data_IF_548852404430
#
_entry.id   IF_548852404430
#
_cell.length_a   1.000
_cell.length_b   1.000
_cell.length_c   1.000
_cell.angle_alpha   90.00
_cell.angle_beta   90.00
_cell.angle_gamma   90.00
#
_symmetry.space_group_name_H-M   'P 1'
#
loop_
_entity.id
_entity.type
_entity.pdbx_description
1 polymer ?
#
# COMPACT_ATOMS: atom_id res chain seq x y z
N UNK A 1 -14.34 46.85 4.05
CA UNK A 1 -14.48 45.73 4.92
C UNK A 1 -14.45 44.74 4.19
N UNK A 2 -15.52 43.99 3.43
CA UNK A 2 -15.65 42.72 2.78
C UNK A 2 -14.15 41.82 2.42
N UNK A 3 -13.27 42.60 1.46
CA UNK A 3 -11.89 42.00 1.12
C UNK A 3 -11.35 41.65 2.18
N UNK A 4 -11.01 42.31 3.10
CA UNK A 4 -10.32 42.28 4.65
C UNK A 4 -10.72 40.83 5.02
N UNK A 5 -12.14 40.76 5.73
CA UNK A 5 -12.47 40.02 5.93
C UNK A 5 -12.67 38.29 5.40
N UNK A 6 -12.63 38.01 3.91
CA UNK A 6 -12.42 37.23 3.16
C UNK A 6 -10.89 36.87 2.80
N UNK A 7 -10.19 37.42 3.13
CA UNK A 7 -8.58 37.22 3.23
C UNK A 7 -7.97 36.81 4.54
N UNK A 8 -8.75 37.40 5.64
CA UNK A 8 -8.33 36.36 6.98
C UNK A 8 -9.02 35.48 7.09
N UNK A 9 -10.27 35.01 6.29
CA UNK A 9 -10.67 33.72 6.60
C UNK A 9 -9.61 32.68 5.39
N UNK A 10 -9.11 33.04 4.20
CA UNK A 10 -8.25 32.04 3.55
C UNK A 10 -7.08 32.15 4.48
N UNK A 11 -6.42 32.78 5.40
CA UNK A 11 -5.30 33.13 6.12
C UNK A 11 -5.77 32.17 7.06
N UNK A 12 -6.83 31.84 8.00
CA UNK A 12 -7.51 30.75 8.67
C UNK A 12 -7.33 29.87 8.05
N UNK A 13 -8.07 29.16 7.16
CA UNK A 13 -7.74 28.07 6.29
C UNK A 13 -6.60 27.87 5.97
N UNK A 14 -5.50 28.52 5.39
CA UNK A 14 -4.08 28.48 5.10
C UNK A 14 -3.37 27.97 6.09
N UNK A 15 -3.60 28.52 7.16
CA UNK A 15 -3.10 28.10 8.93
C UNK A 15 -3.36 26.34 9.16
N UNK A 16 -4.85 26.31 9.08
CA UNK A 16 -5.24 24.81 9.33
C UNK A 16 -4.64 23.77 8.47
N UNK A 17 -4.63 24.26 6.87
CA UNK A 17 -4.06 23.22 6.13
C UNK A 17 -2.47 23.16 6.26
N UNK A 18 -1.89 24.15 6.86
CA UNK A 18 -0.42 23.76 7.26
C UNK A 18 -0.50 22.69 8.07
N UNK A 19 -1.20 23.45 9.87
CA UNK A 19 -1.00 22.43 10.22
C UNK A 19 -1.15 20.77 9.95
N UNK A 20 -2.36 20.47 8.98
CA UNK A 20 -2.98 19.37 8.67
C UNK A 20 -1.44 18.63 7.69
N UNK A 21 -1.00 19.71 6.83
CA UNK A 21 -0.34 18.85 6.14
C UNK A 21 0.73 18.85 6.70
N UNK A 22 1.72 19.17 7.94
CA UNK A 22 2.45 18.46 9.34
C UNK A 22 1.87 17.26 9.54
N UNK A 23 1.19 16.98 10.41
CA UNK A 23 0.16 15.88 10.90
C UNK A 23 0.13 14.39 9.97
N UNK A 24 -0.08 15.22 8.48
CA UNK A 24 0.15 14.01 7.51
C UNK A 24 1.02 13.55 7.26
N UNK A 25 2.20 14.11 7.08
CA UNK A 25 3.46 14.19 6.83
C UNK A 25 4.37 13.07 8.25
N UNK A 26 4.11 13.59 9.34
CA UNK A 26 4.07 12.80 10.29
C UNK A 26 3.88 11.39 10.21
N UNK A 27 2.66 11.53 10.08
CA UNK A 27 1.99 9.79 9.79
C UNK A 27 2.25 9.24 8.77
N UNK A 28 2.43 9.74 7.44
CA UNK A 28 3.14 9.23 6.43
C UNK A 28 4.96 8.86 6.96
N UNK A 29 5.20 9.60 7.62
CA UNK A 29 6.93 8.98 7.66
C UNK A 29 6.56 7.63 8.81
N UNK A 30 5.30 7.93 9.82
CA UNK A 30 5.46 6.53 10.83
C UNK A 30 5.03 5.34 10.14
N UNK A 31 3.88 5.54 8.85
CA UNK A 31 3.43 4.29 8.29
C UNK A 31 4.50 4.23 6.76
N UNK A 32 5.51 4.48 6.34
CA UNK A 32 6.10 4.52 5.50
C UNK A 32 6.77 2.84 5.42
N UNK A 33 7.24 2.24 6.70
CA UNK A 33 7.51 0.97 6.65
C UNK A 33 6.19 -0.35 6.10
N UNK A 34 5.07 0.21 6.70
CA UNK A 34 4.13 -0.72 5.89
C UNK A 34 3.35 -0.13 4.52
N UNK A 35 3.65 0.98 4.04
CA UNK A 35 3.14 1.18 2.83
C UNK A 35 4.41 0.80 2.09
N UNK A 36 5.59 0.22 2.06
CA UNK A 36 6.72 -0.15 1.26
C UNK A 36 6.14 -1.76 1.26
N UNK A 37 5.29 -2.58 2.20
CA UNK A 37 4.80 -4.03 2.27
C UNK A 37 3.50 -3.60 1.34
N UNK A 38 2.43 -2.54 1.36
CA UNK A 38 1.36 -1.92 0.86
C UNK A 38 1.77 -2.27 -0.87
N UNK A 39 2.81 -1.34 -1.24
CA UNK A 39 3.39 -1.12 -2.62
C UNK A 39 3.66 -2.88 -3.26
N UNK A 40 4.43 -3.15 -2.35
CA UNK A 40 5.18 -4.95 -2.95
C UNK A 40 3.75 -5.99 -2.60
N UNK A 41 3.02 -5.85 -1.95
CA UNK A 41 1.73 -7.17 -2.13
C UNK A 41 0.47 -6.86 -2.98
N UNK A 42 0.55 -5.32 -3.54
CA UNK A 42 -0.39 -4.82 -4.89
C UNK A 42 0.45 -5.25 -5.81
N UNK A 43 1.46 -4.93 -5.76
CA UNK A 43 2.36 -5.34 -7.27
C UNK A 43 2.25 -6.75 -7.08
N UNK A 44 2.74 -7.65 -6.34
CA UNK A 44 2.89 -8.82 -6.68
C UNK A 44 1.61 -9.56 -6.88
N UNK A 45 0.38 -9.26 -6.22
CA UNK A 45 -0.71 -9.48 -6.42
C UNK A 45 -1.84 -9.40 -8.09
N UNK A 46 -0.94 -8.15 -8.88
CA UNK A 46 -1.16 -7.55 -9.88
C UNK A 46 -0.30 -8.08 -10.95
N UNK A 47 0.62 -8.39 -10.66
CA UNK A 47 1.56 -9.13 -11.78
C UNK A 47 1.45 -10.61 -11.89
N UNK A 48 1.18 -10.97 -13.16
CA UNK A 48 0.75 -12.19 -13.60
C UNK A 48 -0.32 -12.55 -13.95
N UNK A 49 -1.49 -11.39 -14.19
CA UNK A 49 -2.74 -11.45 -14.82
C UNK A 49 -2.36 -10.87 -16.31
N UNK A 50 -2.87 -11.82 -17.57
CA UNK A 50 -2.25 -11.57 -18.79
C UNK A 50 -2.13 -10.25 -18.91
N UNK A 51 -0.57 -9.95 -19.69
CA UNK A 51 -0.03 -8.55 -19.89
C UNK A 51 -0.97 -7.34 -20.44
N UNK A 52 -2.08 -7.83 -21.03
CA UNK A 52 -2.35 -6.92 -21.83
C UNK A 52 -4.18 -6.29 -21.15
N UNK A 53 -4.15 -6.74 -19.36
CA UNK A 53 -4.96 -6.59 -18.64
C UNK A 53 -4.93 -5.99 -16.97
N UNK A 54 -3.26 -5.70 -16.76
CA UNK A 54 -3.05 -5.78 -15.63
C UNK A 54 -3.49 -4.10 -15.37
N UNK A 55 -3.37 -3.24 -16.13
CA UNK A 55 -3.68 -1.90 -15.76
C UNK A 55 -5.16 -1.85 -15.30
N UNK A 56 -6.41 -2.54 -16.22
CA UNK A 56 -7.74 -2.71 -15.58
C UNK A 56 -7.73 -3.27 -14.09
N UNK A 57 -6.81 -4.44 -13.54
CA UNK A 57 -6.71 -4.74 -12.88
C UNK A 57 -6.32 -4.39 -11.64
N UNK A 58 -5.33 -3.77 -11.80
CA UNK A 58 -5.19 -2.15 -11.03
C UNK A 58 -6.00 -1.45 -10.62
N UNK A 59 -6.50 -1.01 -11.44
CA UNK A 59 -7.89 -0.15 -11.25
C UNK A 59 -8.96 -0.03 -11.00
N UNK A 60 -9.33 -1.29 -10.73
CA UNK A 60 -10.35 -2.62 -10.22
C UNK A 60 -9.98 -2.65 -8.78
N UNK A 61 -8.63 -2.73 -8.46
CA UNK A 61 -8.35 -2.75 -6.98
C UNK A 61 -8.45 -1.62 -6.23
N UNK A 62 -8.31 -0.35 -7.19
CA UNK A 62 -7.48 0.89 -6.31
C UNK A 62 -9.29 0.98 -6.29
N UNK A 63 -10.24 1.00 -6.88
CA UNK A 63 -11.69 1.48 -6.87
C UNK A 63 -12.09 0.59 -5.79
N UNK A 64 -11.86 -0.78 -5.51
CA UNK A 64 -12.39 -1.68 -4.49
C UNK A 64 -11.71 -0.62 -2.65
N UNK A 65 -10.39 -0.23 -2.75
CA UNK A 65 -9.42 0.40 -1.57
C UNK A 65 -9.86 1.32 -1.33
N UNK A 66 -10.41 2.49 -2.45
CA UNK A 66 -10.59 3.71 -2.53
C UNK A 66 -12.32 3.66 -1.21
N UNK A 67 -13.62 2.43 -1.97
CA UNK A 67 -14.44 2.34 -0.97
C UNK A 67 -14.29 1.76 0.41
N UNK A 68 -13.19 1.48 1.04
CA UNK A 68 -12.59 -0.03 1.75
C UNK A 68 -11.84 1.55 3.06
N UNK A 69 -11.76 2.60 2.39
CA UNK A 69 -10.87 3.71 3.42
C UNK A 69 -12.06 4.66 3.21
N UNK A 70 -13.31 4.73 2.40
CA UNK A 70 -14.42 5.70 3.13
C UNK A 70 -15.10 5.22 3.94
N UNK A 71 -15.26 4.23 3.79
CA UNK A 71 -15.39 3.64 5.62
C UNK A 71 -14.86 3.34 6.51
N UNK A 72 -13.25 3.12 6.77
CA UNK A 72 -12.34 2.94 7.72
C UNK A 72 -12.35 4.36 8.36
N UNK A 73 -11.91 5.24 7.31
CA UNK A 73 -12.00 7.10 7.89
C UNK A 73 -12.96 7.07 8.95
N UNK A 74 -14.14 7.44 8.40
CA UNK A 74 -14.85 7.51 9.45
C UNK A 74 -15.15 6.95 11.01
N UNK A 75 -15.37 5.28 10.37
CA UNK A 75 -15.30 4.20 11.58
C UNK A 75 -14.00 4.61 12.94
N UNK A 76 -12.86 5.32 11.98
CA UNK A 76 -11.69 5.78 12.82
C UNK A 76 -12.20 7.20 13.44
N UNK A 77 -12.48 8.07 12.71
CA UNK A 77 -13.69 9.15 13.58
C UNK A 77 -14.29 8.95 14.57
N UNK A 78 -15.52 8.12 14.15
CA UNK A 78 -16.19 7.56 15.58
C UNK A 78 -15.49 7.30 16.43
N UNK A 79 -14.57 6.12 16.51
CA UNK A 79 -13.46 5.69 17.39
C UNK A 79 -13.55 6.60 18.41
N UNK A 80 -12.58 8.26 17.00
CA UNK A 80 -12.16 8.93 18.16
C UNK A 80 -13.02 9.66 18.80
N UNK A 81 -13.82 10.35 18.31
CA UNK A 81 -14.87 10.68 19.24
C UNK A 81 -15.83 10.33 20.03
N UNK A 82 -16.09 8.90 20.22
CA UNK A 82 -16.77 8.58 21.35
C UNK A 82 -16.08 7.24 22.28
N UNK A 83 -14.90 7.13 21.61
CA UNK A 83 -14.05 6.30 23.17
C UNK A 83 -12.61 6.54 22.13
N UNK A 84 -12.17 7.52 22.76
CA UNK A 84 -10.65 7.90 22.27
C UNK A 84 -9.91 7.19 22.95
N UNK A 85 -10.08 6.44 24.38
CA UNK A 85 -9.73 5.72 25.26
C UNK A 85 -9.01 4.41 24.73
N UNK A 86 -9.66 3.92 23.24
CA UNK A 86 -9.48 2.76 22.69
C UNK A 86 -8.75 3.45 21.49
N UNK A 87 -7.94 4.37 21.67
CA UNK A 87 -6.72 4.37 20.17
C UNK A 87 -5.91 3.74 20.40
N UNK A 88 -4.99 3.92 22.16
CA UNK A 88 -4.32 3.48 22.78
C UNK A 88 -4.04 1.87 22.98
N UNK A 89 -5.32 0.72 23.24
CA UNK A 89 -4.73 -0.15 23.23
C UNK A 89 -4.74 -0.49 21.68
N UNK A 90 -5.70 -0.11 20.55
CA UNK A 90 -6.05 -0.81 19.11
C UNK A 90 -4.30 -0.37 18.59
N UNK A 91 -3.98 0.36 18.88
CA UNK A 91 -2.27 0.82 18.48
C UNK A 91 -1.16 -0.04 19.16
N UNK A 92 -1.20 -0.10 20.71
CA UNK A 92 -0.31 -1.19 21.25
C UNK A 92 -0.69 -2.62 20.52
N UNK A 93 -2.00 -3.31 20.11
CA UNK A 93 -2.23 -4.62 19.82
C UNK A 93 -1.91 -4.64 17.78
N UNK A 94 -1.67 -3.34 17.38
CA UNK A 94 -1.26 -3.32 16.23
C UNK A 94 0.16 -3.50 16.54
N UNK A 95 0.81 -2.33 16.93
CA UNK A 95 1.98 -2.48 17.10
C UNK A 95 2.78 -3.55 17.78
N UNK A 96 2.29 -4.51 18.57
CA UNK A 96 2.25 -5.92 18.98
C UNK A 96 2.75 -6.64 17.81
N UNK A 97 1.52 -6.84 16.65
CA UNK A 97 1.20 -7.30 15.74
C UNK A 97 2.30 -7.27 14.81
N UNK A 98 2.42 -5.93 14.39
CA UNK A 98 4.17 -6.10 13.74
C UNK A 98 5.25 -6.08 13.83
N UNK A 99 5.74 -6.12 15.48
CA UNK A 99 6.89 -6.65 16.01
C UNK A 99 7.08 -8.00 15.86
N UNK A 100 5.60 -8.84 15.80
CA UNK A 100 5.44 -10.33 15.50
C UNK A 100 6.11 -11.06 14.17
N UNK A 101 4.99 -10.35 13.64
CA UNK A 101 5.16 -10.16 11.21
C UNK A 101 6.93 -9.89 11.11
N UNK A 102 7.00 -8.39 11.82
CA UNK A 102 8.06 -8.14 11.25
C UNK A 102 9.97 -8.81 11.87
N UNK A 103 9.53 -9.83 12.87
CA UNK A 103 10.41 -10.88 13.53
C UNK A 103 10.34 -12.24 12.68
N UNK A 104 9.34 -12.97 12.45
CA UNK A 104 9.35 -13.46 11.33
C UNK A 104 9.73 -13.54 9.89
N UNK A 105 9.78 -12.15 8.74
CA UNK A 105 9.75 -11.81 7.90
C UNK A 105 11.50 -11.95 8.58
N UNK A 106 12.07 -11.16 9.08
CA UNK A 106 13.60 -10.97 9.67
C UNK A 106 14.24 -12.54 9.70
N UNK A 107 13.25 -13.85 10.35
CA UNK A 107 14.08 -15.06 10.68
C UNK A 107 14.03 -15.75 9.09
N UNK A 108 12.58 -15.99 8.45
CA UNK A 108 12.64 -16.47 6.89
C UNK A 108 13.47 -15.17 6.13
N UNK A 109 14.30 -14.12 5.87
CA UNK A 109 15.11 -13.73 5.13
C UNK A 109 16.41 -13.94 6.14
N UNK A 110 16.72 -14.06 7.15
CA UNK A 110 18.13 -14.59 7.78
C UNK A 110 18.15 -16.62 7.32
N UNK A 111 17.08 -17.26 7.50
CA UNK A 111 17.41 -18.50 6.85
C UNK A 111 17.69 -19.01 5.55
N UNK A 112 16.99 -17.72 4.24
CA UNK A 112 17.47 -18.11 3.41
C UNK A 112 19.02 -17.15 3.16
N UNK A 113 19.50 -16.33 4.14
CA UNK A 113 20.84 -15.96 3.52
C UNK A 113 21.66 -17.36 4.17
N UNK A 114 21.38 -17.89 5.41
CA UNK A 114 22.43 -18.94 5.55
C UNK A 114 22.30 -20.35 4.28
N UNK A 115 21.27 -20.37 3.47
CA UNK A 115 21.61 -21.31 2.44
C UNK A 115 22.11 -20.79 0.83
N UNK A 116 23.30 -20.59 1.26
CA UNK A 116 23.57 -20.23 -0.14
C UNK A 116 24.55 -21.37 0.21
N UNK A 117 24.30 -22.51 -0.22
CA UNK A 117 24.93 -23.36 -0.90
C UNK A 117 24.49 -23.99 -1.85
N UNK A 118 25.38 -23.87 -2.85
CA UNK A 118 24.75 -24.13 -4.37
C UNK A 118 24.05 -25.18 -4.91
N UNK A 119 23.47 -26.25 -4.26
CA UNK A 119 22.84 -27.42 -4.37
C UNK A 119 21.36 -27.64 -3.93
N UNK A 120 21.08 -26.36 -3.43
CA UNK A 120 19.72 -26.62 -3.00
C UNK A 120 18.45 -26.00 -3.40
N UNK A 121 19.10 -25.04 -4.54
CA UNK A 121 17.90 -24.28 -5.65
C UNK A 121 17.28 -25.23 -6.34
N UNK A 122 17.24 -26.34 -6.59
CA UNK A 122 16.49 -27.93 -7.22
C UNK A 122 15.86 -28.22 -5.96
N UNK A 123 15.78 -28.20 -4.72
CA UNK A 123 14.80 -29.22 -3.87
C UNK A 123 13.69 -28.90 -3.44
N UNK A 124 13.59 -27.28 -3.35
CA UNK A 124 12.51 -26.51 -3.30
C UNK A 124 11.41 -26.63 -4.42
N UNK A 125 11.87 -26.97 -5.64
CA UNK A 125 10.74 -27.84 -6.46
C UNK A 125 9.70 -28.70 -6.74
N UNK A 126 10.69 -29.57 -5.93
CA UNK A 126 10.23 -31.05 -5.66
C UNK A 126 9.11 -30.95 -4.39
N UNK A 127 9.55 -29.93 -3.21
CA UNK A 127 9.08 -30.45 -2.47
C UNK A 127 7.19 -29.45 -2.30
N UNK A 128 7.87 -28.66 -3.38
CA UNK A 128 6.37 -27.80 -3.80
C UNK A 128 5.43 -28.59 -4.66
N UNK A 129 6.08 -29.79 -5.27
CA UNK A 129 5.39 -30.66 -6.32
C UNK A 129 4.55 -31.71 -5.55
N UNK A 130 4.62 -32.02 -4.51
CA UNK A 130 4.27 -33.27 -3.30
C UNK A 130 3.35 -33.10 -2.53
N UNK A 131 2.38 -31.84 -2.50
CA UNK A 131 1.42 -31.00 -2.25
C UNK A 131 0.43 -30.72 -3.46
N UNK A 132 -0.47 -31.47 -3.97
CA UNK A 132 -1.01 -31.40 -4.97
C UNK A 132 -1.39 -29.99 -4.94
N UNK A 133 -0.92 -29.00 -6.21
CA UNK A 133 -1.43 -27.89 -6.67
C UNK A 133 -3.43 -27.86 -6.44
N UNK A 134 -3.85 -27.50 -6.00
CA UNK A 134 -5.12 -26.85 -6.17
C UNK A 134 -5.08 -26.02 -7.16
N UNK A 135 -4.49 -26.09 -8.47
CA UNK A 135 -4.35 -25.26 -9.53
C UNK A 135 -5.75 -24.65 -9.83
N UNK A 136 -6.89 -24.30 -8.44
CA UNK A 136 -7.32 -23.23 -9.04
C UNK A 136 -6.47 -22.45 -9.70
N UNK A 137 -6.78 -22.30 -10.89
CA UNK A 137 -6.75 -21.00 -11.92
C UNK A 137 -7.67 -20.23 -11.06
N UNK A 138 -6.97 -19.29 -10.37
CA UNK A 138 -7.71 -17.97 -9.55
C UNK A 138 -8.25 -17.08 -10.81
N UNK A 139 -9.59 -16.82 -10.64
CA UNK A 139 -10.00 -16.32 -11.73
C UNK A 139 -9.59 -14.63 -11.48
N UNK A 140 -9.51 -13.71 -12.42
CA UNK A 140 -9.25 -12.67 -12.33
C UNK A 140 -10.13 -12.04 -11.42
N UNK A 141 -11.57 -11.97 -11.24
CA UNK A 141 -12.51 -11.52 -9.83
C UNK A 141 -11.92 -11.89 -8.86
N UNK A 142 -11.18 -13.74 -8.46
CA UNK A 142 -10.68 -13.84 -7.57
C UNK A 142 -9.31 -12.77 -6.80
N UNK A 143 -8.63 -12.93 -8.05
CA UNK A 143 -7.56 -11.87 -7.71
C UNK A 143 -7.35 -10.81 -6.93
N UNK A 144 -8.50 -9.80 -7.56
CA UNK A 144 -8.93 -8.48 -7.21
C UNK A 144 -9.89 -8.27 -5.94
N UNK A 145 -10.84 -9.60 -5.74
CA UNK A 145 -11.08 -9.71 -3.93
C UNK A 145 -10.01 -9.60 -3.51
N UNK A 146 -9.28 -10.81 -3.30
CA UNK A 146 -7.95 -11.35 -2.32
C UNK A 146 -7.33 -9.89 -1.93
N UNK A 147 -6.70 -8.92 -3.28
CA UNK A 147 -6.09 -7.85 -3.45
C UNK A 147 -6.54 -6.77 -2.18
N UNK A 148 -7.96 -6.44 -2.91
CA UNK A 148 -9.29 -5.68 -2.01
C UNK A 148 -9.19 -6.10 -0.50
N UNK A 149 -9.07 -7.48 0.07
CA UNK A 149 -9.15 -7.79 1.25
C UNK A 149 -7.27 -7.52 1.73
N UNK A 150 -6.43 -7.81 1.30
CA UNK A 150 -5.18 -7.16 1.83
C UNK A 150 -5.40 -5.83 2.07
N UNK A 151 -5.51 -5.16 0.56
CA UNK A 151 -5.46 -3.87 0.95
C UNK A 151 -6.61 -3.06 2.00
N UNK A 152 -7.36 -3.56 2.55
CA UNK A 152 -8.39 -3.52 3.75
C UNK A 152 -7.55 -3.56 5.11
N UNK A 153 -7.07 -4.68 5.01
CA UNK A 153 -5.98 -4.77 6.47
C UNK A 153 -4.85 -4.02 6.46
N UNK A 154 -4.46 -4.03 5.36
CA UNK A 154 -2.94 -2.73 5.21
C UNK A 154 -3.45 -1.43 5.48
N UNK A 155 -4.29 -1.25 5.07
CA UNK A 155 -5.19 0.70 4.94
C UNK A 155 -5.85 0.97 6.97
N UNK A 156 -6.80 -0.55 6.97
CA UNK A 156 -6.18 -0.30 8.65
C UNK A 156 -5.64 0.21 9.18
N UNK A 157 -4.33 -0.67 9.02
CA UNK A 157 -3.29 -0.23 9.94
C UNK A 157 -2.60 1.20 9.62
N UNK A 158 -2.32 1.38 8.87
CA UNK A 158 -2.06 2.63 8.28
C UNK A 158 -3.21 3.57 8.80
N UNK A 159 -4.09 3.59 8.91
CA UNK A 159 -5.70 4.60 8.94
C UNK A 159 -5.13 4.70 10.93
N UNK A 160 -5.18 3.28 11.52
CA UNK A 160 -4.59 3.52 12.85
C UNK A 160 -3.27 4.25 13.74
N UNK A 161 -2.61 4.04 12.92
CA UNK A 161 -0.95 4.36 13.05
C UNK A 161 -1.41 5.96 12.85
N UNK A 162 -1.97 6.38 11.64
CA UNK A 162 -2.27 7.59 11.27
C UNK A 162 -2.97 8.60 12.69
N UNK A 163 -4.40 7.52 13.36
CA UNK A 163 -5.28 8.22 14.41
C UNK A 163 -4.50 8.78 15.80
N UNK A 164 -3.66 7.68 15.72
CA UNK A 164 -2.02 7.60 16.96
C UNK A 164 -1.65 8.74 16.42
N UNK A 165 -1.45 9.35 15.33
CA UNK A 165 -0.31 10.61 15.55
C UNK A 165 -1.51 11.94 15.68
N UNK A 166 -2.92 11.96 15.26
CA UNK A 166 -3.93 13.12 15.23
C UNK A 166 -4.49 12.85 16.44
N UNK A 167 -4.32 11.90 17.67
CA UNK A 167 -5.40 11.79 18.66
C UNK A 167 -5.29 12.78 19.44
N UNK A 168 -4.50 13.54 19.98
CA UNK A 168 -4.28 15.03 20.69
C UNK A 168 -4.90 16.10 19.83
N UNK A 169 -5.22 16.12 18.42
CA UNK A 169 -5.86 17.45 17.26
C UNK A 169 -7.42 17.04 17.91
N UNK A 170 -7.33 18.58 17.47
CA UNK A 170 -8.95 18.36 16.92
C UNK A 170 -10.12 17.69 16.22
N UNK A 171 -11.03 17.18 15.84
CA UNK A 171 -11.97 16.61 15.22
C UNK A 171 -11.60 16.90 13.41
N UNK A 172 -11.87 18.02 13.71
CA UNK A 172 -11.68 18.50 11.74
C UNK A 172 -10.03 18.08 11.58
N UNK A 173 -9.24 18.43 12.49
CA UNK A 173 -7.67 18.35 11.83
C UNK A 173 -7.28 16.42 11.43
N UNK A 174 -8.14 15.90 12.55
CA UNK A 174 -8.21 15.04 12.87
C UNK A 174 -9.09 14.35 10.94
N UNK A 175 -9.94 14.86 10.76
CA UNK A 175 -10.61 14.43 9.77
C UNK A 175 -10.16 14.84 8.26
N UNK A 176 -9.64 15.95 8.47
CA UNK A 176 -8.44 16.58 7.24
C UNK A 176 -7.43 15.22 6.85
N UNK A 177 -6.60 15.50 8.17
CA UNK A 177 -5.55 14.29 8.24
C UNK A 177 -5.59 13.21 7.96
N UNK A 178 -6.73 12.45 7.92
CA UNK A 178 -7.06 10.84 7.81
C UNK A 178 -7.29 10.54 6.60
N UNK A 179 -8.45 11.61 6.13
CA UNK A 179 -8.78 11.74 4.31
C UNK A 179 -7.87 12.09 3.75
N UNK A 180 -6.37 13.26 4.04
CA UNK A 180 -5.32 13.57 3.35
C UNK A 180 -4.54 11.73 3.05
N UNK A 181 -4.09 11.62 3.89
CA UNK A 181 -3.53 10.01 4.03
C UNK A 181 -3.99 9.10 3.02
N UNK A 182 -5.64 9.06 3.99
CA UNK A 182 -6.18 7.87 2.75
C UNK A 182 -6.11 8.12 1.13
N UNK A 183 -6.27 9.59 0.87
CA UNK A 183 -6.07 9.52 -0.90
C UNK A 183 -4.57 9.50 -1.17
N UNK A 184 -3.67 10.19 -0.48
CA UNK A 184 -2.76 10.65 -0.85
C UNK A 184 -1.99 8.57 -1.13
N UNK A 185 -2.42 7.71 -0.08
CA UNK A 185 -2.02 6.60 -0.42
C UNK A 185 -2.56 5.80 -1.39
N UNK A 186 -3.83 5.95 -1.92
CA UNK A 186 -4.76 5.35 -3.01
C UNK A 186 -3.84 5.76 -4.20
N UNK A 187 -3.83 7.19 -4.19
CA UNK A 187 -3.45 7.45 -5.90
C UNK A 187 -1.80 7.49 -5.62
N UNK A 188 -1.06 7.28 -4.81
CA UNK A 188 0.13 6.93 -4.72
C UNK A 188 0.92 5.99 -4.57
N UNK A 189 0.42 4.69 -3.95
CA UNK A 189 0.31 3.35 -3.90
C UNK A 189 0.05 2.99 -5.45
N UNK A 190 -1.56 2.72 -5.92
CA UNK A 190 -1.58 2.55 -7.33
C UNK A 190 -1.29 3.24 -8.09
N UNK A 191 -0.78 4.11 -8.01
CA UNK A 191 -0.44 5.05 -9.73
C UNK A 191 1.16 4.56 -9.84
N UNK A 192 2.02 4.52 -8.39
CA UNK A 192 3.49 3.41 -8.70
C UNK A 192 3.00 2.13 -9.19
N UNK A 193 2.09 1.37 -8.34
CA UNK A 193 2.16 -0.19 -9.25
C UNK A 193 1.60 -0.10 -10.65
N UNK A 194 0.69 0.89 -11.20
CA UNK A 194 0.34 1.20 -12.12
C UNK A 194 1.73 1.43 -13.35
N UNK A 195 2.22 2.43 -12.74
CA UNK A 195 3.41 2.87 -13.22
C UNK A 195 4.87 1.72 -13.32
N UNK A 196 4.78 0.94 -12.33
CA UNK A 196 5.76 -0.42 -12.34
C UNK A 196 5.12 -1.12 -13.71
N UNK A 197 3.84 -1.86 -13.46
CA UNK A 197 3.46 -2.57 -14.70
C UNK A 197 3.78 -2.23 -16.34
N UNK A 198 3.34 -0.47 -16.28
CA UNK A 198 3.78 0.04 -17.73
C UNK A 198 5.52 -0.25 -18.13
N UNK A 199 5.94 -0.07 -17.03
CA UNK A 199 7.83 -0.06 -16.98
C UNK A 199 7.51 -1.51 -17.65
N UNK A 200 7.43 -2.67 -17.06
CA UNK A 200 7.34 -3.67 -17.97
C UNK A 200 6.80 -4.29 -19.12
N UNK A 201 5.46 -3.15 -19.41
CA UNK A 201 5.05 -3.59 -20.88
C UNK A 201 5.89 -2.89 -21.68
N UNK A 202 6.63 -1.77 -21.08
CA UNK A 202 7.69 -1.23 -22.08
C UNK A 202 8.63 -1.66 -22.00
N UNK A 203 9.33 -2.50 -21.25
CA UNK A 203 10.27 -3.63 -21.31
C UNK A 203 10.30 -4.14 -22.42
N UNK A 204 9.02 -5.18 -22.50
CA UNK A 204 8.40 -6.31 -23.48
C UNK A 204 8.00 -5.70 -24.88
N UNK A 205 7.96 -4.26 -24.47
CA UNK A 205 7.68 -3.80 -25.98
C UNK A 205 8.95 -3.40 -26.76
N UNK A 206 10.05 -3.01 -26.10
CA UNK A 206 11.36 -3.05 -26.56
C UNK A 206 12.06 -4.19 -26.97
N UNK A 207 11.99 -4.96 -26.05
CA UNK A 207 13.00 -6.57 -26.65
C UNK A 207 11.93 -6.92 -27.69
N UNK A 208 11.03 -6.56 -28.53
CA UNK A 208 10.28 -6.95 -29.56
C UNK A 208 10.62 -6.30 -30.94
N UNK A 209 11.27 -5.02 -30.44
CA UNK A 209 11.70 -3.83 -32.15
C UNK A 209 12.96 -4.16 -32.22
N UNK A 210 13.16 -4.04 -33.67
CA UNK A 210 14.23 -4.48 -34.07
C UNK A 210 15.83 -3.44 -33.67
N UNK A 211 17.12 -4.12 -33.29
CA UNK A 211 18.09 -3.33 -32.97
C UNK A 211 18.63 -3.47 -31.50
N UNK A 212 19.86 -3.78 -31.64
CA UNK A 212 20.51 -4.72 -30.40
C UNK A 212 20.31 -3.38 -29.08
N UNK A 213 20.76 -2.24 -29.20
CA UNK A 213 20.13 -0.98 -28.09
C UNK A 213 18.91 -1.19 -27.31
N UNK A 214 17.48 -1.28 -28.66
CA UNK A 214 16.87 -1.08 -27.62
C UNK A 214 16.57 -2.82 -27.10
N UNK A 215 16.80 -3.61 -27.56
CA UNK A 215 16.66 -5.32 -27.11
C UNK A 215 17.90 -5.33 -25.36
N UNK A 216 18.90 -4.60 -25.28
CA UNK A 216 19.69 -4.44 -24.15
C UNK A 216 18.82 -3.45 -23.09
N UNK A 217 18.42 -2.58 -23.82
CA UNK A 217 17.26 -1.49 -22.31
C UNK A 217 16.09 -2.58 -22.32
N UNK A 218 15.62 -3.29 -23.10
CA UNK A 218 14.52 -4.02 -22.93
C UNK A 218 14.57 -5.21 -21.70
N UNK A 219 15.64 -5.44 -21.79
CA UNK A 219 15.94 -6.94 -20.79
C UNK A 219 16.86 -5.98 -19.81
N UNK A 220 17.55 -5.12 -19.40
CA UNK A 220 17.55 -4.32 -18.52
C UNK A 220 16.35 -4.04 -17.52
N UNK A 221 15.03 -3.24 -18.23
CA UNK A 221 14.07 -3.57 -17.45
C UNK A 221 12.83 -4.56 -16.93
N UNK A 222 13.56 -5.87 -17.64
CA UNK A 222 12.61 -7.09 -17.51
C UNK A 222 13.36 -7.79 -16.23
N UNK A 223 14.45 -7.33 -15.93
CA UNK A 223 15.24 -7.90 -15.65
C UNK A 223 14.79 -7.41 -13.65
N UNK A 224 14.65 -6.42 -13.40
CA UNK A 224 14.02 -5.81 -12.12
C UNK A 224 12.75 -6.48 -11.34
#
# INVERSE_FOLDING_TARGET
>A
MAAGSLLTLLDDIASILDDVSILTKKAAAKTAGVLGDDLALNAQQVSGVVSKRELPVVWAVAKGSFVNKLILVPLALLISAFAPWAITPLLMIGGLYLCFEGVEKLHHALQKRGKKSAEEAGQNLSELAATPPQEKVETEAEKIKGAIRTDFVLSAEIIAITLGVVENENLLRQALSLSSIALIMTVGVYGLVAGIVKLDDAGLYLTQREGSVPKAVGRGILWT
#
